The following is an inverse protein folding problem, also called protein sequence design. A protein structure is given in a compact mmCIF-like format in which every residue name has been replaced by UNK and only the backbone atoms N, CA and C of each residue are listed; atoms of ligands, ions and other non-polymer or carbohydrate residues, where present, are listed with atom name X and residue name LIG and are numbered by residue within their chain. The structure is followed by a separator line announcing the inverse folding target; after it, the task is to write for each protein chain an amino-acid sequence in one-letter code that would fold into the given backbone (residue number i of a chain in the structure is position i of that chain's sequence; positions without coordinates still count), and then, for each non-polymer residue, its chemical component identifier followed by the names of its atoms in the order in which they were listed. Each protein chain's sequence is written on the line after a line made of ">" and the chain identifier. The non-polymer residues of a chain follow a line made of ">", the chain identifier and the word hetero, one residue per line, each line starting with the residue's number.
data_IF_831981024342
#
_entry.id   IF_831981024342
#
_cell.length_a   1.000
_cell.length_b   1.000
_cell.length_c   1.000
_cell.angle_alpha   90.00
_cell.angle_beta   90.00
_cell.angle_gamma   90.00
#
_symmetry.space_group_name_H-M   'P 1'
#
loop_
_entity.id
_entity.type
_entity.pdbx_description
1 polymer ?
#
# COMPACT_ATOMS: atom_id res chain seq x y z
N UNK A 1 -32.23 -7.06 -24.49
CA UNK A 1 -31.18 -7.64 -23.39
C UNK A 1 -30.36 -6.03 -22.84
N UNK A 2 -30.58 -5.61 -21.84
CA UNK A 2 -30.54 -4.53 -21.62
C UNK A 2 -28.89 -3.70 -20.79
N UNK A 3 -28.43 -2.64 -21.56
CA UNK A 3 -27.15 -1.97 -21.30
C UNK A 3 -27.01 -1.77 -19.83
N UNK A 4 -26.68 -1.94 -18.99
CA UNK A 4 -26.45 -1.76 -17.74
C UNK A 4 -25.21 -0.78 -17.06
N UNK A 5 -24.97 0.60 -17.46
CA UNK A 5 -24.69 1.51 -16.88
C UNK A 5 -22.68 1.28 -17.17
N UNK A 6 -22.55 1.98 -17.96
CA UNK A 6 -21.46 2.90 -17.44
C UNK A 6 -21.23 3.66 -16.18
N UNK A 7 -21.04 3.15 -15.27
CA UNK A 7 -20.21 3.57 -14.20
C UNK A 7 -19.49 4.96 -14.72
N UNK A 8 -20.59 6.22 -14.18
CA UNK A 8 -20.08 7.69 -14.52
C UNK A 8 -18.95 7.74 -13.79
N UNK A 9 -17.69 7.75 -13.89
CA UNK A 9 -16.44 8.37 -13.13
C UNK A 9 -16.82 9.56 -12.57
N UNK A 10 -17.52 9.97 -11.57
CA UNK A 10 -17.65 11.36 -10.83
C UNK A 10 -16.05 11.61 -10.56
N UNK A 11 -15.97 12.36 -11.49
CA UNK A 11 -14.42 13.29 -11.04
C UNK A 11 -14.82 13.73 -9.85
N UNK A 12 -14.81 13.32 -8.28
CA UNK A 12 -14.08 14.14 -7.44
C UNK A 12 -12.95 14.66 -7.64
N UNK A 13 -12.95 16.43 -7.98
CA UNK A 13 -12.05 16.47 -8.34
C UNK A 13 -10.69 16.35 -7.34
N UNK A 14 -9.86 15.32 -6.77
CA UNK A 14 -8.71 15.09 -6.37
C UNK A 14 -7.49 16.19 -6.50
N UNK A 15 -7.49 17.01 -5.34
CA UNK A 15 -6.85 17.94 -5.49
C UNK A 15 -5.55 17.59 -5.03
N UNK A 16 -4.28 17.70 -5.71
CA UNK A 16 -3.05 17.23 -5.51
C UNK A 16 -3.02 18.34 -4.22
N UNK A 17 -3.05 17.58 -3.21
CA UNK A 17 -2.31 18.73 -1.87
C UNK A 17 -0.76 18.17 -2.22
N UNK A 18 -0.02 18.72 -2.03
CA UNK A 18 1.51 18.66 -2.41
C UNK A 18 2.04 18.14 -0.80
N UNK A 19 3.21 17.49 -0.29
CA UNK A 19 3.48 16.80 0.72
C UNK A 19 4.40 17.70 1.38
N UNK A 20 4.82 19.55 1.00
CA UNK A 20 6.04 20.29 1.08
C UNK A 20 5.11 21.66 1.79
N UNK A 21 3.85 21.10 2.68
CA UNK A 21 3.44 22.35 3.64
C UNK A 21 2.60 22.17 4.82
N UNK A 22 3.48 22.05 5.80
CA UNK A 22 2.91 21.48 7.58
C UNK A 22 2.82 23.04 8.10
N UNK A 23 2.06 23.89 7.52
CA UNK A 23 1.02 24.60 8.30
C UNK A 23 0.11 24.51 8.21
N UNK A 24 -0.62 25.15 9.42
CA UNK A 24 -2.34 25.31 9.64
C UNK A 24 -2.83 25.70 8.69
N UNK A 25 -2.96 26.07 7.23
CA UNK A 25 -3.64 26.84 6.24
C UNK A 25 -3.95 25.07 5.48
N UNK A 26 -3.39 24.04 5.30
CA UNK A 26 -3.39 22.76 5.11
C UNK A 26 -4.80 22.08 5.84
N UNK A 27 -4.89 22.18 7.09
CA UNK A 27 -5.91 21.90 7.79
C UNK A 27 -6.85 22.49 7.81
N UNK A 28 -6.51 23.62 7.58
CA UNK A 28 -8.25 24.72 7.44
C UNK A 28 -8.45 24.30 6.15
N UNK A 29 -8.00 24.12 5.31
CA UNK A 29 -7.81 23.95 3.97
C UNK A 29 -8.86 22.76 3.69
N UNK A 30 -8.18 21.76 4.06
CA UNK A 30 -9.15 19.89 4.11
C UNK A 30 -10.48 19.97 5.13
N UNK A 31 -10.38 21.20 6.07
CA UNK A 31 -11.51 20.97 6.92
C UNK A 31 -12.58 21.98 6.15
N UNK A 32 -12.25 22.91 5.04
CA UNK A 32 -13.03 23.86 3.97
C UNK A 32 -13.32 23.01 3.28
N UNK A 33 -12.62 21.94 2.55
CA UNK A 33 -13.16 21.31 1.62
C UNK A 33 -13.91 19.86 1.82
N UNK A 34 -14.16 19.82 3.02
CA UNK A 34 -15.23 18.93 2.99
C UNK A 34 -16.51 18.97 2.55
N UNK A 35 -17.19 17.90 1.81
CA UNK A 35 -18.51 18.04 1.46
C UNK A 35 -19.84 18.34 2.55
N UNK A 36 -19.29 18.00 3.78
CA UNK A 36 -20.36 18.43 4.88
C UNK A 36 -20.16 20.26 5.05
N UNK A 37 -18.41 20.52 5.33
CA UNK A 37 -18.56 21.88 5.95
C UNK A 37 -18.96 23.05 4.62
N UNK A 38 -18.28 22.46 3.04
CA UNK A 38 -19.26 22.73 2.20
C UNK A 38 -20.45 23.27 2.16
N UNK A 39 -21.48 22.29 2.72
CA UNK A 39 -22.80 22.09 2.58
C UNK A 39 -23.21 23.29 3.71
N UNK A 40 -22.69 23.23 4.81
CA UNK A 40 -22.99 24.25 6.14
C UNK A 40 -22.84 25.84 5.77
N UNK A 41 -21.56 25.62 4.86
CA UNK A 41 -20.96 27.46 4.54
C UNK A 41 -21.90 27.78 3.52
N UNK A 42 -22.33 26.98 2.59
CA UNK A 42 -23.26 27.39 1.62
C UNK A 42 -24.80 27.67 2.27
N UNK A 43 -25.18 27.22 3.11
CA UNK A 43 -26.70 27.30 4.12
C UNK A 43 -26.01 28.32 4.89
N UNK A 44 -24.84 28.53 5.82
CA UNK A 44 -24.73 30.27 6.32
C UNK A 44 -24.81 30.82 5.72
N UNK A 45 -24.12 30.68 4.53
CA UNK A 45 -24.42 32.00 3.34
C UNK A 45 -25.69 32.43 2.88
N UNK A 46 -26.42 31.24 2.31
CA UNK A 46 -27.65 31.64 2.10
C UNK A 46 -28.75 32.09 2.82
N UNK A 47 -27.96 31.99 4.18
CA UNK A 47 -29.24 32.49 5.29
C UNK A 47 -28.96 33.75 5.66
N UNK A 48 -27.73 33.83 5.60
CA UNK A 48 -26.75 35.47 6.15
C UNK A 48 -27.67 36.71 5.06
N UNK A 49 -27.45 36.08 3.39
CA UNK A 49 -28.15 36.92 2.84
C UNK A 49 -29.40 36.89 2.35
N UNK A 50 -30.24 36.16 3.29
CA UNK A 50 -31.85 36.55 3.31
C UNK A 50 -32.02 36.96 4.61
N UNK A 51 -31.00 37.44 5.58
CA UNK A 51 -31.26 37.96 6.59
C UNK A 51 -30.27 39.42 6.70
N UNK A 52 -29.73 39.52 6.18
CA UNK A 52 -29.13 40.98 6.10
C UNK A 52 -28.45 41.86 4.77
N UNK A 53 -28.47 40.63 3.35
CA UNK A 53 -27.72 40.99 2.38
C UNK A 53 -26.14 40.84 2.48
N UNK A 54 -25.57 41.32 2.14
CA UNK A 54 -24.18 41.10 1.85
C UNK A 54 -23.35 40.55 2.70
N UNK A 55 -23.50 42.24 3.74
CA UNK A 55 -23.05 42.18 4.95
C UNK A 55 -23.47 41.16 6.00
N UNK A 56 -24.03 39.86 5.78
CA UNK A 56 -24.81 39.20 6.52
C UNK A 56 -24.01 37.61 6.30
N UNK A 57 -23.99 37.89 4.92
CA UNK A 57 -22.80 36.87 4.32
C UNK A 57 -21.70 36.68 4.58
N UNK A 58 -21.29 38.29 4.08
CA UNK A 58 -19.23 38.46 4.76
C UNK A 58 -19.33 37.61 6.25
N UNK A 59 -20.19 38.55 7.39
CA UNK A 59 -19.74 37.76 8.99
C UNK A 59 -19.97 36.42 9.13
N UNK A 60 -21.35 35.62 8.17
CA UNK A 60 -21.74 34.14 8.69
C UNK A 60 -20.16 33.55 7.82
N UNK A 61 -19.45 33.92 7.16
CA UNK A 61 -18.27 33.09 6.53
C UNK A 61 -17.10 33.50 7.13
N UNK A 62 -16.78 35.07 7.62
CA UNK A 62 -15.76 35.28 9.02
C UNK A 62 -15.93 34.41 9.94
N UNK A 63 -17.35 34.19 10.43
CA UNK A 63 -17.46 33.64 12.11
C UNK A 63 -17.00 32.10 11.63
N UNK A 64 -17.54 31.23 10.27
CA UNK A 64 -17.41 29.94 9.98
C UNK A 64 -15.40 29.73 9.79
N UNK A 65 -14.82 30.74 9.46
CA UNK A 65 -13.22 30.40 9.29
C UNK A 65 -12.74 30.99 10.52
N UNK A 66 -13.60 31.71 11.40
CA UNK A 66 -13.11 31.62 13.27
C UNK A 66 -13.15 30.26 14.29
N UNK A 67 -14.17 29.98 13.67
CA UNK A 67 -14.75 28.49 14.25
C UNK A 67 -13.83 27.38 13.86
N UNK A 68 -13.87 27.50 12.51
CA UNK A 68 -12.87 26.08 12.17
C UNK A 68 -11.50 26.54 12.43
N UNK A 69 -10.41 27.74 12.45
CA UNK A 69 -9.54 27.54 12.73
C UNK A 69 -9.11 27.69 14.24
N UNK A 70 -10.50 27.93 14.97
CA UNK A 70 -10.37 27.65 16.47
C UNK A 70 -10.70 25.85 16.46
N UNK A 71 -11.40 25.53 15.80
CA UNK A 71 -11.37 23.73 16.10
C UNK A 71 -10.63 23.68 15.40
N UNK A 72 -9.59 23.78 14.42
CA UNK A 72 -8.26 23.11 14.01
C UNK A 72 -7.18 23.16 15.25
N UNK A 73 -7.22 23.61 16.55
CA UNK A 73 -6.57 24.10 17.46
C UNK A 73 -6.94 22.83 18.53
N UNK A 74 -8.45 22.05 18.44
CA UNK A 74 -8.66 21.40 19.49
C UNK A 74 -7.63 19.80 19.15
N UNK A 75 -6.96 19.05 19.75
CA UNK A 75 -6.83 17.75 19.41
C UNK A 75 -7.12 16.90 19.01
N UNK A 76 -8.33 16.86 19.42
CA UNK A 76 -8.78 15.80 19.08
C UNK A 76 -9.71 16.10 17.49
N UNK A 77 -9.76 17.21 17.13
CA UNK A 77 -10.09 17.54 15.70
C UNK A 77 -9.00 17.26 14.88
N UNK A 78 -7.87 17.39 15.46
CA UNK A 78 -6.65 17.42 14.58
C UNK A 78 -5.96 15.64 14.33
N UNK A 79 -6.41 15.02 15.47
CA UNK A 79 -5.88 13.50 15.98
C UNK A 79 -7.40 12.78 14.54
N UNK A 80 -8.67 13.12 14.58
CA UNK A 80 -9.21 12.89 13.87
C UNK A 80 -9.15 13.05 12.10
N UNK A 81 -8.40 14.56 12.05
CA UNK A 81 -8.06 14.93 10.53
C UNK A 81 -6.83 14.11 10.03
N UNK A 82 -5.76 13.97 10.68
CA UNK A 82 -4.48 12.88 10.71
C UNK A 82 -4.77 11.61 10.08
N UNK A 83 -5.49 11.16 11.08
CA UNK A 83 -6.09 9.46 10.72
C UNK A 83 -7.19 9.84 9.39
N UNK A 84 -7.78 10.51 8.88
CA UNK A 84 -8.51 11.04 7.48
C UNK A 84 -7.27 11.09 6.62
N UNK A 85 -6.39 11.81 7.09
CA UNK A 85 -5.30 11.71 6.01
C UNK A 85 -4.59 10.66 5.58
N UNK A 86 -3.88 9.87 6.74
CA UNK A 86 -3.34 8.57 6.63
C UNK A 86 -3.91 7.14 5.58
N UNK A 87 -5.74 7.59 6.12
CA UNK A 87 -6.35 6.53 5.36
C UNK A 87 -6.27 6.97 3.87
N UNK A 88 -6.27 8.58 3.82
CA UNK A 88 -6.57 8.91 1.59
C UNK A 88 -5.09 8.51 1.10
N UNK A 89 -4.36 8.58 2.37
CA UNK A 89 -2.35 8.47 1.08
C UNK A 89 -2.59 6.75 1.03
N UNK A 90 -2.62 5.76 2.67
CA UNK A 90 -3.10 4.48 1.79
C UNK A 90 -4.01 4.28 0.73
N UNK A 91 -5.26 5.13 0.82
CA UNK A 91 -5.96 4.42 -0.40
C UNK A 91 -5.42 5.13 -1.65
N UNK A 92 -4.52 6.21 -2.03
CA UNK A 92 -4.17 6.82 -2.84
C UNK A 92 -2.88 5.70 -2.99
N UNK A 93 -2.12 5.34 -2.43
CA UNK A 93 -0.81 3.94 -2.89
C UNK A 93 -1.70 2.84 -2.97
N UNK A 94 -2.63 2.59 -2.59
CA UNK A 94 -3.27 0.94 -3.19
C UNK A 94 -4.04 1.30 -4.19
N UNK A 95 -4.39 2.23 -4.78
CA UNK A 95 -5.01 2.51 -6.04
C UNK A 95 -4.07 3.01 -7.13
N UNK A 96 -2.69 3.47 -6.73
CA UNK A 96 -1.43 3.31 -7.62
C UNK A 96 -1.01 2.04 -7.89
N UNK A 97 -1.17 1.22 -7.10
CA UNK A 97 -0.76 0.01 -6.97
C UNK A 97 -1.20 -0.75 -8.15
N UNK A 98 -2.44 -1.28 -7.70
CA UNK A 98 -3.42 -1.71 -8.74
C UNK A 98 -3.40 -1.21 -10.19
N UNK A 99 -2.79 0.18 -10.68
CA UNK A 99 -3.35 0.86 -11.78
C UNK A 99 -1.77 0.06 -12.04
N UNK A 100 -0.66 0.24 -11.16
CA UNK A 100 0.43 -0.21 -12.03
C UNK A 100 0.16 -1.89 -12.43
N UNK A 101 -0.05 -2.35 -11.74
CA UNK A 101 -0.57 -3.72 -11.64
C UNK A 101 -1.56 -4.20 -12.84
N UNK A 102 -2.76 -3.00 -13.43
CA UNK A 102 -3.19 -3.45 -14.58
C UNK A 102 -2.63 -4.37 -15.58
N UNK A 103 -1.48 -4.32 -16.55
CA UNK A 103 -0.99 -4.54 -17.28
C UNK A 103 0.05 -6.08 -17.48
N UNK A 104 -0.44 -6.47 -16.39
CA UNK A 104 0.55 -7.84 -15.57
C UNK A 104 -0.22 -8.82 -15.83
N UNK A 105 -1.68 -8.85 -15.92
CA UNK A 105 -2.94 -9.37 -15.78
C UNK A 105 -3.44 -10.15 -14.70
N UNK A 106 -4.59 -10.83 -14.34
CA UNK A 106 -5.24 -11.25 -13.72
C UNK A 106 -4.75 -12.25 -12.38
N UNK A 107 -3.87 -12.89 -12.93
CA UNK A 107 -3.00 -13.82 -11.61
C UNK A 107 -2.38 -12.69 -10.53
N UNK A 108 -1.56 -12.33 -11.58
CA UNK A 108 -1.00 -11.23 -9.97
C UNK A 108 -1.55 -9.93 -9.55
N UNK A 109 -2.54 -9.42 -10.36
CA UNK A 109 -3.40 -8.73 -9.52
C UNK A 109 -3.96 -9.63 -8.26
N UNK A 110 -4.65 -10.83 -8.75
CA UNK A 110 -5.16 -11.72 -7.29
C UNK A 110 -4.19 -12.32 -6.56
N UNK A 111 -3.13 -12.04 -6.93
CA UNK A 111 -1.69 -12.73 -5.60
C UNK A 111 -1.23 -11.12 -4.57
N UNK A 112 -1.46 -9.94 -5.16
CA UNK A 112 -1.52 -8.72 -4.71
C UNK A 112 -2.46 -8.32 -3.89
N UNK A 113 -3.63 -8.88 -4.01
CA UNK A 113 -4.62 -8.88 -3.40
C UNK A 113 -4.66 -9.37 -2.32
N UNK A 114 -4.18 -11.32 -2.31
CA UNK A 114 -4.24 -11.58 -1.12
C UNK A 114 -3.34 -11.11 -0.41
N UNK A 115 -1.60 -10.50 -0.90
CA UNK A 115 -0.51 -10.48 -0.06
C UNK A 115 -1.13 -9.03 0.88
N UNK A 116 -1.74 -7.81 0.01
CA UNK A 116 -2.55 -7.24 0.75
C UNK A 116 -2.78 -7.64 1.48
N UNK A 117 -4.26 -8.17 1.79
CA UNK A 117 -4.97 -8.61 2.51
C UNK A 117 -4.37 -9.14 4.03
N UNK A 118 -3.51 -10.18 3.75
CA UNK A 118 -2.29 -10.54 4.71
C UNK A 118 -1.53 -9.38 5.51
N UNK A 119 -1.12 -8.61 4.40
CA UNK A 119 -0.45 -7.62 5.21
C UNK A 119 -1.18 -6.46 6.07
N UNK A 120 -2.45 -6.36 5.77
CA UNK A 120 -3.52 -5.38 6.82
C UNK A 120 -4.19 -6.31 7.71
N UNK A 121 -3.62 -7.56 7.53
CA UNK A 121 -4.11 -8.45 8.75
C UNK A 121 -3.00 -8.58 9.71
N UNK A 122 -1.25 -8.25 9.38
CA UNK A 122 -0.44 -8.00 10.27
C UNK A 122 -0.59 -6.82 10.82
N UNK A 123 -0.70 -5.99 10.17
CA UNK A 123 -0.93 -4.69 10.84
C UNK A 123 -2.04 -3.78 11.71
N UNK A 124 -3.29 -5.03 11.46
CA UNK A 124 -4.11 -5.04 12.21
C UNK A 124 -3.53 -5.24 13.82
N UNK A 125 -3.04 -6.76 13.84
CA UNK A 125 -2.66 -7.48 15.08
C UNK A 125 -1.40 -7.23 15.91
N UNK A 126 -0.36 -6.80 14.82
CA UNK A 126 1.31 -6.57 15.22
C UNK A 126 1.24 -5.32 14.42
N UNK A 127 1.43 -3.96 14.80
CA UNK A 127 1.80 -2.72 13.58
C UNK A 127 3.03 -2.87 13.98
N UNK A 128 3.81 -3.21 14.85
CA UNK A 128 5.33 -3.07 14.96
C UNK A 128 6.13 -4.03 14.18
N UNK A 129 5.55 -5.05 13.98
CA UNK A 129 6.33 -6.26 13.25
C UNK A 129 5.90 -5.65 11.94
N UNK A 130 4.94 -5.32 11.42
CA UNK A 130 4.40 -4.38 9.85
C UNK A 130 5.47 -3.68 9.94
N UNK A 131 5.69 -2.75 10.69
CA UNK A 131 6.85 -1.88 10.51
C UNK A 131 8.03 -2.88 10.44
N UNK A 132 8.96 -3.46 11.53
CA UNK A 132 9.84 -4.00 11.36
C UNK A 132 10.72 -4.42 9.96
N UNK A 133 9.56 -5.56 9.06
CA UNK A 133 9.63 -5.71 7.99
C UNK A 133 9.30 -4.57 6.69
N UNK A 134 8.94 -3.56 7.01
CA UNK A 134 8.38 -2.77 5.76
C UNK A 134 7.70 -3.37 5.15
N UNK A 135 6.45 -4.10 5.12
CA UNK A 135 5.74 -5.09 4.56
C UNK A 135 4.88 -3.67 3.50
N UNK A 136 4.58 -2.41 3.75
CA UNK A 136 4.33 -1.72 2.52
C UNK A 136 5.04 -1.73 1.82
N UNK A 137 6.49 -1.48 2.24
CA UNK A 137 7.31 -1.16 1.57
C UNK A 137 7.86 -2.58 0.34
N UNK A 138 7.61 -3.50 1.12
CA UNK A 138 7.78 -4.74 -0.38
C UNK A 138 6.62 -4.92 -0.71
N UNK A 139 5.41 -4.63 -0.45
CA UNK A 139 4.39 -4.42 -1.69
C UNK A 139 4.32 -3.25 -2.66
N UNK A 140 5.10 -2.72 -2.70
CA UNK A 140 5.55 -1.62 -3.86
C UNK A 140 6.34 -2.27 -4.24
N UNK A 141 7.59 -2.93 -3.72
CA UNK A 141 8.78 -3.99 -4.78
C UNK A 141 8.09 -5.16 -5.43
N UNK A 142 7.33 -5.68 -4.73
CA UNK A 142 6.48 -6.93 -5.24
C UNK A 142 5.40 -6.01 -6.62
N UNK A 143 5.05 -4.84 -6.79
CA UNK A 143 4.60 -4.18 -7.69
C UNK A 143 5.62 -4.04 -8.78
N UNK A 144 6.77 -3.45 -8.57
CA UNK A 144 8.13 -3.14 -9.60
C UNK A 144 8.29 -4.46 -10.24
N UNK A 145 8.51 -5.49 -9.30
CA UNK A 145 8.95 -6.83 -9.91
C UNK A 145 7.87 -7.35 -11.01
N UNK A 146 6.75 -7.46 -10.68
CA UNK A 146 6.10 -7.92 -11.31
C UNK A 146 5.48 -7.32 -12.49
N UNK A 147 5.57 -6.02 -12.62
CA UNK A 147 5.43 -5.20 -13.93
C UNK A 147 6.61 -5.37 -14.77
N UNK A 148 7.71 -5.39 -14.32
CA UNK A 148 9.39 -5.63 -14.37
C UNK A 148 9.52 -7.04 -15.07
N UNK A 149 8.49 -8.32 -14.75
CA UNK A 149 8.08 -9.65 -15.08
C UNK A 149 8.06 -9.23 -16.30
N UNK A 150 6.11 -9.01 -16.31
CA UNK A 150 5.59 -8.71 -17.17
C UNK A 150 6.21 -7.76 -18.66
N UNK A 151 6.95 -6.89 -18.50
CA UNK A 151 7.85 -6.09 -19.43
C UNK A 151 9.02 -6.84 -20.09
N UNK A 152 9.12 -8.15 -19.49
CA UNK A 152 10.14 -8.82 -20.14
C UNK A 152 9.84 -9.81 -20.85
N UNK A 153 8.46 -10.34 -20.73
CA UNK A 153 7.76 -11.41 -21.01
C UNK A 153 7.11 -10.77 -22.22
N UNK A 154 6.84 -9.60 -22.27
CA UNK A 154 6.40 -9.08 -23.91
C UNK A 154 7.49 -8.28 -24.70
N UNK A 155 8.68 -8.13 -24.38
CA UNK A 155 9.64 -8.19 -25.08
C UNK A 155 9.95 -9.61 -25.83
N UNK A 156 9.95 -10.01 -24.90
CA UNK A 156 10.56 -11.88 -25.68
C UNK A 156 9.25 -12.06 -26.47
N UNK A 157 8.05 -11.67 -26.58
CA UNK A 157 6.57 -11.84 -27.18
C UNK A 157 7.02 -11.16 -28.73
N UNK A 158 7.58 -10.12 -28.12
CA UNK A 158 7.81 -9.01 -29.47
C UNK A 158 9.42 -9.22 -30.39
N UNK A 159 10.04 -10.06 -29.67
CA UNK A 159 11.16 -10.69 -30.10
C UNK A 159 10.78 -11.82 -30.93
N UNK A 160 9.71 -12.53 -31.53
CA UNK A 160 9.43 -13.39 -31.95
C UNK A 160 9.74 -14.86 -31.53
N UNK A 161 9.82 -14.89 -30.41
CA UNK A 161 9.92 -15.99 -29.72
C UNK A 161 9.55 -17.76 -30.53
N UNK A 162 8.51 -17.47 -31.51
CA UNK A 162 7.95 -18.42 -32.70
C UNK A 162 8.52 -18.66 -33.44
N UNK A 163 9.19 -17.82 -34.00
CA UNK A 163 10.00 -17.86 -35.18
C UNK A 163 11.28 -17.75 -35.13
N UNK A 164 12.19 -18.02 -33.96
CA UNK A 164 13.47 -18.04 -33.73
C UNK A 164 13.81 -19.55 -33.60
N UNK A 165 14.76 -20.33 -34.26
CA UNK A 165 15.06 -21.35 -33.53
C UNK A 165 15.81 -21.59 -32.50
N UNK A 166 15.03 -22.55 -31.98
CA UNK A 166 15.34 -22.98 -30.21
C UNK A 166 16.79 -23.05 -30.04
N UNK A 167 17.64 -23.70 -31.22
CA UNK A 167 19.10 -24.39 -31.69
C UNK A 167 19.54 -22.82 -32.33
N UNK A 168 20.91 -22.72 -32.79
CA UNK A 168 21.24 -21.83 -33.64
C UNK A 168 21.07 -23.12 -34.79
N UNK A 169 20.39 -22.28 -35.98
CA UNK A 169 21.20 -23.40 -37.18
C UNK A 169 22.41 -23.59 -37.35
N UNK A 170 22.74 -24.65 -37.70
CA UNK A 170 23.82 -25.36 -37.94
C UNK A 170 24.42 -24.63 -39.48
N UNK A 171 25.48 -23.54 -39.49
CA UNK A 171 26.16 -22.55 -40.21
C UNK A 171 26.47 -22.94 -41.92
N UNK A 172 24.81 -22.07 -42.10
CA UNK A 172 24.26 -22.30 -43.34
C UNK A 172 25.26 -21.52 -43.93
N UNK A 173 26.62 -22.04 -45.07
CA UNK A 173 27.60 -21.33 -45.53
C UNK A 173 27.02 -20.28 -46.50
N UNK A 174 25.86 -19.73 -47.01
CA UNK A 174 25.05 -19.54 -47.76
C UNK A 174 24.22 -17.94 -47.29
N UNK A 175 24.51 -17.77 -45.66
CA UNK A 175 24.24 -16.93 -45.03
C UNK A 175 24.71 -15.74 -44.71
N UNK A 176 24.91 -14.68 -45.42
CA UNK A 176 25.17 -13.23 -44.98
C UNK A 176 25.79 -12.98 -43.63
N UNK A 177 27.25 -12.50 -43.82
CA UNK A 177 27.97 -12.34 -42.07
C UNK A 177 26.63 -11.60 -41.43
N UNK A 178 25.84 -10.59 -41.78
CA UNK A 178 25.15 -9.43 -40.97
C UNK A 178 24.50 -9.93 -40.45
N UNK A 179 23.81 -11.24 -41.49
CA UNK A 179 21.73 -11.92 -40.67
C UNK A 179 22.50 -12.87 -39.69
N UNK A 180 23.99 -13.37 -39.86
CA UNK A 180 24.27 -14.42 -38.85
C UNK A 180 24.63 -13.24 -37.42
N UNK A 181 25.06 -12.23 -37.64
CA UNK A 181 25.49 -11.56 -36.27
C UNK A 181 23.95 -10.94 -36.00
N UNK A 182 22.84 -10.53 -36.69
CA UNK A 182 21.74 -10.19 -36.40
C UNK A 182 20.73 -11.32 -35.57
N UNK A 183 21.22 -12.49 -35.53
CA UNK A 183 20.56 -13.75 -34.93
C UNK A 183 21.46 -14.07 -34.16
N UNK A 184 22.59 -13.88 -34.20
CA UNK A 184 23.19 -14.02 -32.88
C UNK A 184 23.18 -12.77 -31.65
N UNK A 185 22.94 -11.68 -31.95
CA UNK A 185 22.61 -10.96 -31.31
C UNK A 185 20.75 -10.74 -30.48
N UNK A 186 20.07 -11.58 -31.81
CA UNK A 186 18.69 -11.80 -31.01
C UNK A 186 18.83 -12.96 -29.89
N UNK A 187 19.40 -13.86 -30.53
CA UNK A 187 19.68 -14.89 -29.72
C UNK A 187 20.11 -15.15 -28.32
N UNK A 188 20.97 -14.06 -28.16
CA UNK A 188 21.77 -13.76 -26.79
C UNK A 188 20.39 -12.68 -25.77
N UNK A 189 20.02 -11.87 -26.53
CA UNK A 189 19.28 -11.25 -26.04
C UNK A 189 18.15 -11.73 -25.42
N UNK A 190 17.42 -12.78 -26.51
CA UNK A 190 16.02 -13.67 -25.74
C UNK A 190 16.90 -14.36 -24.55
N UNK A 191 18.21 -15.13 -24.50
CA UNK A 191 18.70 -15.71 -23.36
C UNK A 191 18.63 -15.09 -22.08
N UNK A 192 19.05 -13.76 -22.44
CA UNK A 192 19.26 -12.78 -21.58
C UNK A 192 17.99 -12.53 -20.72
N UNK A 193 16.83 -12.04 -21.42
CA UNK A 193 15.48 -12.00 -21.20
C UNK A 193 14.99 -13.17 -20.43
N UNK A 194 15.15 -14.63 -20.88
CA UNK A 194 14.66 -15.89 -19.69
C UNK A 194 15.22 -15.65 -18.76
N UNK A 195 16.55 -15.67 -18.46
CA UNK A 195 17.35 -15.70 -17.56
C UNK A 195 16.76 -14.58 -16.30
N UNK A 196 16.88 -13.27 -16.73
CA UNK A 196 15.97 -12.49 -16.27
C UNK A 196 14.45 -12.56 -15.60
N UNK A 197 13.56 -13.20 -16.64
CA UNK A 197 12.07 -13.89 -16.27
C UNK A 197 12.34 -15.13 -14.33
N UNK A 198 13.41 -15.88 -14.96
CA UNK A 198 13.34 -16.42 -14.18
C UNK A 198 13.66 -16.08 -12.63
N UNK A 199 14.46 -15.18 -12.87
CA UNK A 199 15.17 -14.37 -11.18
C UNK A 199 13.83 -13.30 -10.82
N UNK A 200 12.97 -12.98 -11.85
CA UNK A 200 12.00 -11.66 -11.01
C UNK A 200 10.85 -12.76 -10.90
N UNK A 201 10.85 -14.15 -11.42
CA UNK A 201 9.92 -14.89 -10.79
C UNK A 201 10.43 -15.68 -9.47
N UNK A 202 11.57 -16.32 -8.92
CA UNK A 202 12.00 -16.39 -8.12
C UNK A 202 11.82 -15.22 -6.74
N UNK A 203 12.07 -14.04 -7.62
CA UNK A 203 11.96 -12.87 -6.22
C UNK A 203 11.18 -12.56 -5.83
N UNK A 204 9.39 -12.53 -6.84
CA UNK A 204 8.33 -12.66 -6.41
C UNK A 204 7.72 -13.77 -5.49
N UNK A 205 8.33 -14.89 -5.81
CA UNK A 205 8.30 -16.04 -4.83
C UNK A 205 8.62 -15.72 -3.51
N UNK A 206 9.72 -15.11 -3.52
CA UNK A 206 10.36 -15.25 -1.82
C UNK A 206 9.71 -14.07 -1.26
N UNK A 207 9.39 -12.96 -1.92
CA UNK A 207 7.86 -11.85 -1.25
C UNK A 207 7.11 -12.62 -1.16
N UNK A 208 6.13 -13.32 -1.86
CA UNK A 208 4.97 -13.88 -1.17
C UNK A 208 5.37 -15.02 -0.24
N UNK A 209 6.26 -15.59 -0.19
CA UNK A 209 6.95 -16.64 0.92
C UNK A 209 6.91 -15.59 2.21
N UNK A 210 8.27 -14.60 2.01
CA UNK A 210 8.17 -14.00 3.24
C UNK A 210 7.13 -13.46 4.38
N UNK A 211 6.33 -12.78 3.20
CA UNK A 211 5.03 -11.63 3.40
C UNK A 211 3.77 -13.20 4.29
N UNK A 212 3.84 -14.68 4.26
CA UNK A 212 2.91 -15.64 4.62
C UNK A 212 3.49 -16.00 5.75
N UNK A 213 4.87 -16.24 5.98
CA UNK A 213 5.64 -16.75 7.08
C UNK A 213 5.58 -15.39 8.77
N UNK A 214 5.32 -14.08 7.53
CA UNK A 214 5.40 -13.33 8.76
C UNK A 214 3.86 -13.16 9.67
N UNK A 215 2.91 -13.22 8.28
CA UNK A 215 1.81 -13.40 8.97
C UNK A 215 1.17 -14.84 9.86
N UNK A 216 2.07 -15.91 9.97
CA UNK A 216 2.16 -17.13 10.26
C UNK A 216 2.38 -16.93 11.46
N UNK A 217 3.67 -16.20 11.45
CA UNK A 217 4.12 -15.51 12.77
C UNK A 217 3.44 -14.51 13.72
N UNK A 218 2.36 -13.71 13.07
CA UNK A 218 1.91 -12.87 13.75
C UNK A 218 0.28 -13.36 14.30
N UNK A 219 -0.01 -14.37 13.25
CA UNK A 219 -1.39 -14.73 13.76
C UNK A 219 -1.17 -16.48 15.16
N UNK A 220 0.20 -16.63 14.97
CA UNK A 220 0.88 -17.35 16.39
C UNK A 220 0.16 -17.15 17.72
N UNK A 221 -0.50 -18.01 18.37
CA UNK A 221 -0.29 -16.85 19.96
C UNK A 221 0.97 -16.88 20.37
N UNK A 222 0.40 -15.57 21.14
CA UNK A 222 1.84 -15.30 22.03
C UNK A 222 2.23 -15.78 22.93
N UNK A 223 3.37 -17.36 22.60
CA UNK A 223 3.71 -18.09 23.47
C UNK A 223 3.94 -17.62 25.03
N UNK A 224 4.86 -15.82 24.70
CA UNK A 224 4.37 -15.14 25.83
C UNK A 224 3.40 -14.89 27.22
N UNK A 225 2.11 -15.17 26.59
CA UNK A 225 1.60 -14.78 27.96
C UNK A 225 1.35 -16.55 28.58
N UNK A 226 1.37 -17.57 28.69
CA UNK A 226 1.27 -18.64 28.94
C UNK A 226 2.43 -18.80 29.62
N UNK A 227 4.08 -18.74 28.62
CA UNK A 227 5.32 -18.83 29.49
C UNK A 227 6.03 -17.91 30.85
N UNK A 228 5.21 -16.76 30.41
CA UNK A 228 5.32 -15.96 31.90
C UNK A 228 4.38 -15.89 32.87
N UNK A 229 2.85 -16.35 32.33
CA UNK A 229 2.29 -17.18 33.67
C UNK A 229 2.79 -18.28 34.22
N UNK A 230 3.38 -18.99 33.70
CA UNK A 230 4.05 -20.49 33.89
C UNK A 230 5.64 -20.21 34.73
N UNK A 231 6.07 -19.02 34.42
CA UNK A 231 7.92 -18.62 34.87
C UNK A 231 7.02 -17.65 36.07
N UNK A 232 5.96 -16.99 36.39
CA UNK A 232 5.40 -16.48 37.55
C UNK A 232 5.03 -17.77 38.74
N UNK A 233 4.36 -18.60 37.84
CA UNK A 233 3.78 -19.67 38.83
C UNK A 233 5.53 -20.43 39.56
N UNK A 234 6.41 -20.89 38.47
CA UNK A 234 7.41 -21.06 39.40
C UNK A 234 8.06 -20.23 40.15
N UNK A 235 8.34 -19.24 39.67
CA UNK A 235 8.77 -18.08 41.11
C UNK A 235 8.42 -18.31 42.21
N UNK A 236 6.91 -18.46 41.98
CA UNK A 236 6.25 -18.34 43.06
C UNK A 236 6.51 -19.94 43.67
N UNK A 237 6.69 -20.42 43.58
CA UNK A 237 6.83 -22.36 43.98
C UNK A 237 8.65 -21.68 44.38
N UNK A 238 8.74 -21.22 44.07
CA UNK A 238 10.54 -21.16 44.72
C UNK A 238 10.84 -20.33 45.37
N UNK A 239 9.60 -19.04 45.41
CA UNK A 239 9.67 -18.00 46.76
C UNK A 239 9.80 -18.77 48.44
N UNK A 240 8.09 -19.85 48.08
CA UNK A 240 7.71 -21.03 49.01
C UNK A 240 8.60 -21.83 49.86
N UNK A 241 9.71 -22.50 48.35
CA UNK A 241 10.30 -23.13 48.72
C UNK A 241 11.47 -22.47 49.95
N UNK A 242 11.93 -21.55 49.27
CA UNK A 242 13.34 -20.46 49.97
C UNK A 242 12.63 -20.23 51.64
N UNK A 243 11.44 -20.11 51.68
CA UNK A 243 10.83 -19.60 53.07
C UNK A 243 10.36 -20.85 53.42
N UNK A 244 10.39 -22.27 53.22
CA UNK A 244 10.03 -23.14 53.99
C UNK A 244 11.52 -23.61 54.75
N UNK A 245 12.42 -23.40 53.40
CA UNK A 245 14.02 -23.79 54.11
C UNK A 245 14.50 -22.99 55.11
N UNK A 246 14.27 -21.54 54.98
CA UNK A 246 14.40 -20.60 56.20
C UNK A 246 14.05 -21.13 57.30
N UNK A 247 12.84 -21.54 57.67
CA UNK A 247 11.79 -21.95 58.79
C UNK A 247 12.40 -22.90 59.45
N UNK A 248 13.21 -24.08 58.38
CA UNK A 248 14.13 -25.14 58.98
C UNK A 248 15.42 -25.24 59.14
N UNK A 249 15.91 -23.85 58.98
CA UNK A 249 17.40 -23.74 59.14
C UNK A 249 17.65 -22.52 60.88
N UNK A 250 16.54 -22.14 61.06
CA UNK A 250 16.38 -21.00 62.09
C UNK A 250 15.86 -22.01 63.38
#
# INVERSE_FOLDING_TARGET
>A
MKRLAAVQDQDLSIVPISPQAETALTYVRGALFNPVSLSVMAFAVCVGVGYAGMLGALVAMATFVAIGSMATRYRFVRRALDKQFEYRVKQKREAERLRQLKPTGAVRQQQYCELRDLVNEIERTDPHEAQRFELQQLLDHFCDLAVSHQRCLDSLRLAGSSDLPRTMPLPDPHRSARRREIMARRLRHRDECVRRIERLADELEAVDELVRRVAQRAAGPMLDGELDREIERRLWELDEVDEALSQLSA
#
